data_IF_136845917925
#
_entry.id   IF_136845917925
#
_cell.length_a   1.000
_cell.length_b   1.000
_cell.length_c   1.000
_cell.angle_alpha   90.00
_cell.angle_beta   90.00
_cell.angle_gamma   90.00
#
_symmetry.space_group_name_H-M   'P 1'
#
loop_
_entity.id
_entity.type
_entity.pdbx_description
1 polymer ?
#
# COMPACT_ATOMS: atom_id res chain seq x y z
N UNK A 1 -23.35 -5.47 -6.87
CA UNK A 1 -22.94 -3.94 -6.91
C UNK A 1 -22.17 -4.17 -8.37
N UNK A 2 -22.12 -3.33 -9.52
CA UNK A 2 -21.49 -3.30 -10.77
C UNK A 2 -20.32 -2.58 -10.36
N UNK A 3 -19.23 -2.93 -11.79
CA UNK A 3 -17.80 -2.37 -11.22
C UNK A 3 -18.34 -0.81 -11.43
N UNK A 4 -18.76 0.60 -11.74
CA UNK A 4 -19.10 1.46 -11.60
C UNK A 4 -19.75 2.18 -10.59
N UNK A 5 -20.54 1.07 -9.92
CA UNK A 5 -21.11 1.25 -8.59
C UNK A 5 -19.94 1.48 -7.67
N UNK A 6 -19.06 0.44 -7.73
CA UNK A 6 -18.08 0.29 -6.77
C UNK A 6 -17.14 1.34 -6.53
N UNK A 7 -16.72 2.16 -7.67
CA UNK A 7 -16.02 3.47 -8.22
C UNK A 7 -16.43 4.40 -7.51
N UNK A 8 -17.94 5.02 -7.61
CA UNK A 8 -18.20 5.91 -7.22
C UNK A 8 -18.74 5.66 -6.00
N UNK A 9 -19.05 4.65 -5.06
CA UNK A 9 -18.73 4.28 -3.68
C UNK A 9 -17.42 4.72 -3.13
N UNK A 10 -16.55 4.26 -3.68
CA UNK A 10 -15.14 4.70 -2.97
C UNK A 10 -14.77 5.96 -3.40
N UNK A 11 -14.82 6.21 -4.62
CA UNK A 11 -14.36 7.81 -4.51
C UNK A 11 -15.25 8.93 -3.64
N UNK A 12 -16.73 8.72 -3.34
CA UNK A 12 -17.42 9.22 -2.39
C UNK A 12 -17.46 8.76 -1.03
N UNK A 13 -16.53 7.67 -0.67
CA UNK A 13 -16.60 7.74 0.63
C UNK A 13 -14.83 8.06 0.95
N UNK A 14 -14.27 7.63 -0.38
CA UNK A 14 -12.95 8.20 0.30
C UNK A 14 -12.46 9.71 0.69
N UNK A 15 -13.45 10.27 -0.14
CA UNK A 15 -13.17 12.47 -0.26
C UNK A 15 -13.78 12.67 1.22
N UNK A 16 -15.18 12.09 1.83
CA UNK A 16 -15.82 12.18 3.09
C UNK A 16 -15.03 11.63 4.06
N UNK A 17 -14.12 10.42 4.11
CA UNK A 17 -13.27 10.34 5.19
C UNK A 17 -11.81 11.33 5.15
N UNK A 18 -11.20 12.01 4.18
CA UNK A 18 -10.28 12.84 4.13
C UNK A 18 -10.94 14.23 4.53
N UNK A 19 -12.28 14.90 4.11
CA UNK A 19 -12.50 15.90 4.76
C UNK A 19 -12.67 15.78 6.30
N UNK A 20 -13.42 14.42 6.67
CA UNK A 20 -13.39 14.39 7.89
C UNK A 20 -11.95 14.50 8.87
N UNK A 21 -10.84 13.85 8.27
CA UNK A 21 -9.81 13.50 8.54
C UNK A 21 -8.79 14.72 8.99
N UNK A 22 -8.78 15.45 7.43
CA UNK A 22 -8.33 16.87 7.99
C UNK A 22 -8.83 18.18 9.30
N UNK A 23 -10.65 17.93 9.45
CA UNK A 23 -11.36 18.60 10.34
C UNK A 23 -10.71 18.35 11.91
N UNK A 24 -10.57 16.52 11.88
CA UNK A 24 -10.26 16.22 12.48
C UNK A 24 -9.07 16.68 13.41
N UNK A 25 -8.08 16.90 12.36
CA UNK A 25 -6.66 17.54 12.90
C UNK A 25 -6.35 19.04 13.18
N UNK A 26 -7.44 19.67 13.11
CA UNK A 26 -7.94 21.53 13.78
C UNK A 26 -7.77 21.72 14.90
N UNK A 27 -8.14 20.48 15.74
CA UNK A 27 -8.04 20.54 17.26
C UNK A 27 -7.32 19.74 18.17
N UNK A 28 -5.99 19.36 17.01
CA UNK A 28 -5.14 18.81 18.23
C UNK A 28 -3.47 18.98 18.05
N UNK A 29 -2.58 18.23 18.59
CA UNK A 29 -1.17 18.68 18.07
C UNK A 29 -0.49 18.23 16.72
N UNK A 30 -1.74 17.80 16.34
CA UNK A 30 -1.31 17.91 14.37
C UNK A 30 -2.06 18.36 13.52
N UNK A 31 -1.86 19.35 13.27
CA UNK A 31 -2.81 20.11 12.22
C UNK A 31 -2.66 19.76 10.42
N UNK A 32 -3.36 18.93 10.26
CA UNK A 32 -3.18 18.52 8.82
C UNK A 32 -3.54 19.59 7.89
N UNK A 33 -4.46 20.31 8.08
CA UNK A 33 -4.81 21.74 7.32
C UNK A 33 -3.93 22.79 7.33
N UNK A 34 -3.01 22.67 8.20
CA UNK A 34 -1.90 23.97 8.28
C UNK A 34 -0.87 22.97 7.99
N UNK A 35 -0.44 21.76 7.98
CA UNK A 35 0.52 21.03 7.38
C UNK A 35 0.91 20.75 6.02
N UNK A 36 -0.61 20.96 5.46
CA UNK A 36 -1.10 20.27 4.38
C UNK A 36 -0.78 18.81 4.28
N UNK A 37 -2.53 18.53 3.56
CA UNK A 37 -2.87 17.29 3.53
C UNK A 37 -2.27 16.51 1.90
N UNK A 38 -2.26 15.17 2.08
CA UNK A 38 -1.59 14.59 1.03
C UNK A 38 -2.88 12.88 1.02
N UNK A 39 -3.21 13.82 0.11
CA UNK A 39 -4.23 12.53 -0.28
C UNK A 39 -3.16 11.58 -1.31
N UNK A 40 -4.10 10.65 -0.52
CA UNK A 40 -3.24 9.14 -1.40
C UNK A 40 -4.44 8.02 -1.71
N UNK A 41 -4.34 6.77 -1.58
CA UNK A 41 -5.25 5.75 -2.14
C UNK A 41 -4.95 4.87 -3.12
N UNK A 42 -6.14 4.76 -3.84
CA UNK A 42 -5.84 3.61 -5.33
C UNK A 42 -5.85 4.87 -6.39
N UNK A 43 -4.40 4.38 -6.99
CA UNK A 43 -4.01 5.25 -8.34
C UNK A 43 -4.96 5.00 -9.46
N UNK A 44 -5.80 4.09 -9.82
CA UNK A 44 -7.41 3.89 -10.84
C UNK A 44 -7.81 3.14 -10.56
N UNK A 45 -9.21 3.75 -9.80
CA UNK A 45 -9.67 2.47 -9.51
C UNK A 45 -10.45 1.62 -10.10
N UNK A 46 -11.11 2.27 -11.48
CA UNK A 46 -11.52 1.47 -12.74
C UNK A 46 -10.79 -0.14 -12.83
N UNK A 47 -8.92 0.23 -13.21
CA UNK A 47 -8.44 -0.66 -12.99
C UNK A 47 -8.19 -1.76 -11.47
N UNK A 48 -8.39 -0.97 -10.72
CA UNK A 48 -7.96 -1.51 -9.09
C UNK A 48 -9.33 -2.81 -9.11
N UNK A 49 -10.61 -2.30 -9.23
CA UNK A 49 -11.53 -2.95 -8.95
C UNK A 49 -12.03 -4.42 -9.73
N UNK A 50 -10.99 -4.08 -11.18
CA UNK A 50 -11.13 -5.44 -12.25
C UNK A 50 -10.49 -6.38 -11.33
N UNK A 51 -9.38 -5.66 -10.91
CA UNK A 51 -8.15 -6.69 -10.72
C UNK A 51 -8.50 -7.82 -9.70
N UNK A 52 -8.06 -8.84 -10.04
CA UNK A 52 -8.08 -9.63 -8.91
C UNK A 52 -7.46 -9.93 -7.90
N UNK A 53 -6.27 -9.08 -8.19
CA UNK A 53 -4.83 -9.02 -7.40
C UNK A 53 -4.51 -7.39 -7.31
N UNK A 54 -4.81 -6.72 -5.69
CA UNK A 54 -5.11 -5.36 -5.34
C UNK A 54 -3.80 -5.35 -4.41
N UNK A 55 -3.02 -4.99 -4.68
CA UNK A 55 -1.53 -4.55 -3.91
C UNK A 55 -1.57 -3.69 -3.25
N UNK A 56 -1.79 -3.21 -2.24
CA UNK A 56 -1.21 -2.08 -1.25
C UNK A 56 -0.20 -2.05 -0.84
N UNK A 57 0.78 -0.48 -1.29
CA UNK A 57 1.87 -0.52 -0.80
C UNK A 57 1.74 0.75 0.28
N UNK A 58 1.83 0.52 1.79
CA UNK A 58 2.15 1.04 2.96
C UNK A 58 3.23 1.69 3.10
N UNK A 59 3.26 2.90 3.18
CA UNK A 59 4.84 3.77 3.00
C UNK A 59 4.54 4.66 4.04
N UNK A 60 5.97 5.66 4.48
CA UNK A 60 6.06 6.27 5.94
C UNK A 60 4.93 8.07 5.32
N UNK A 61 5.61 8.13 4.80
CA UNK A 61 5.32 9.88 4.15
C UNK A 61 5.21 10.05 2.78
N UNK A 62 5.05 10.90 2.04
CA UNK A 62 4.98 11.49 0.90
C UNK A 62 6.26 12.95 1.59
N UNK A 63 7.53 12.69 0.03
CA UNK A 63 7.81 13.94 0.47
C UNK A 63 7.40 15.11 -0.33
N UNK A 64 6.99 16.30 0.35
CA UNK A 64 6.82 17.23 0.04
C UNK A 64 7.60 18.76 -0.56
N UNK A 65 8.64 18.57 -1.28
CA UNK A 65 9.34 19.50 -1.41
C UNK A 65 10.03 20.48 -0.47
N UNK A 66 11.08 20.67 0.18
CA UNK A 66 11.47 22.22 0.63
C UNK A 66 10.76 22.39 1.89
N UNK A 67 9.63 21.90 2.40
CA UNK A 67 8.81 22.16 3.62
C UNK A 67 7.53 22.26 3.20
N UNK A 68 7.44 22.37 1.68
CA UNK A 68 5.93 23.00 1.11
C UNK A 68 4.69 22.35 2.59
N UNK A 69 3.70 23.06 2.39
CA UNK A 69 2.31 22.73 3.30
C UNK A 69 1.17 22.66 2.25
N UNK A 70 1.56 23.04 1.09
CA UNK A 70 0.52 22.29 0.15
C UNK A 70 0.17 20.96 0.32
N UNK A 71 -1.27 21.34 0.59
CA UNK A 71 -2.51 20.34 -0.22
C UNK A 71 -2.27 19.67 -1.41
N UNK A 72 -1.91 18.33 -1.80
CA UNK A 72 -2.49 17.85 -3.14
C UNK A 72 -2.84 16.19 -2.86
N UNK A 73 -2.98 15.92 -4.37
CA UNK A 73 -3.25 14.24 -4.45
C UNK A 73 -1.98 13.39 -5.06
N UNK A 74 -1.56 12.49 -4.47
CA UNK A 74 -0.14 11.72 -4.84
C UNK A 74 -0.98 10.88 -6.26
N UNK A 75 -2.39 10.56 -6.14
CA UNK A 75 -2.90 9.93 -7.03
C UNK A 75 -2.98 10.18 -8.49
N UNK A 76 -3.43 11.37 -8.23
CA UNK A 76 -3.49 12.27 -9.28
C UNK A 76 -2.09 12.66 -10.05
N UNK A 77 -1.18 13.06 -9.56
CA UNK A 77 -0.09 13.48 -9.29
C UNK A 77 0.70 12.49 -10.50
N UNK A 78 0.61 10.87 -9.78
CA UNK A 78 0.92 9.92 -10.51
C UNK A 78 0.47 9.52 -11.69
N UNK A 79 -0.62 9.93 -12.02
CA UNK A 79 -1.26 9.79 -13.33
C UNK A 79 -0.94 10.91 -14.07
N UNK A 80 -1.02 12.27 -13.80
CA UNK A 80 -0.79 13.57 -14.73
C UNK A 80 0.70 13.50 -15.16
N UNK A 81 1.50 13.39 -14.26
CA UNK A 81 2.88 13.73 -14.14
C UNK A 81 3.64 12.20 -14.85
N UNK A 82 3.79 11.51 -15.50
CA UNK A 82 4.64 10.54 -15.91
C UNK A 82 6.23 10.25 -16.04
N UNK A 83 6.48 11.68 -16.46
CA UNK A 83 7.84 11.73 -16.67
C UNK A 83 8.63 11.88 -15.24
N UNK A 84 7.93 12.81 -14.64
CA UNK A 84 8.33 13.11 -13.32
C UNK A 84 8.75 12.41 -12.31
N UNK A 85 7.22 11.61 -12.31
CA UNK A 85 7.08 9.86 -11.77
C UNK A 85 8.43 9.07 -11.90
N UNK A 86 8.36 8.91 -13.41
CA UNK A 86 9.20 7.98 -14.06
C UNK A 86 10.80 8.03 -13.64
N UNK A 87 11.10 9.27 -13.27
CA UNK A 87 12.73 9.68 -12.90
C UNK A 87 12.76 9.37 -11.06
N UNK A 88 11.73 8.61 -10.33
CA UNK A 88 12.00 8.60 -9.12
C UNK A 88 11.98 7.34 -8.74
N UNK A 89 13.15 6.55 -8.37
CA UNK A 89 13.13 5.07 -8.40
C UNK A 89 12.45 4.81 -7.20
N UNK A 90 11.76 4.93 -6.53
CA UNK A 90 11.14 4.77 -5.87
C UNK A 90 9.41 4.47 -6.35
N UNK A 91 9.30 5.12 -7.58
CA UNK A 91 7.99 4.71 -8.21
C UNK A 91 8.24 3.69 -9.25
N UNK A 92 9.81 3.68 -10.16
CA UNK A 92 10.04 2.65 -10.84
C UNK A 92 10.16 1.59 -10.38
N UNK A 93 10.73 1.34 -8.76
CA UNK A 93 10.52 0.07 -7.72
C UNK A 93 9.43 -0.72 -7.69
N UNK A 94 8.21 0.03 -6.95
CA UNK A 94 7.32 0.04 -6.88
C UNK A 94 6.16 -0.74 -8.13
N UNK A 95 6.83 0.24 -8.83
CA UNK A 95 5.72 -0.99 -10.85
C UNK A 95 6.31 -1.96 -11.08
N UNK A 96 7.96 -1.89 -10.61
CA UNK A 96 8.86 -3.21 -10.91
C UNK A 96 8.26 -4.50 -9.94
N UNK A 97 7.80 -4.34 -8.65
CA UNK A 97 7.26 -5.14 -7.70
C UNK A 97 5.80 -5.45 -8.21
N UNK A 98 4.80 -4.39 -8.40
CA UNK A 98 3.75 -4.25 -8.63
C UNK A 98 3.56 -5.36 -9.86
N UNK A 99 4.41 -5.46 -10.95
CA UNK A 99 4.48 -6.81 -12.06
C UNK A 99 4.89 -8.09 -11.71
N UNK A 100 5.50 -7.90 -11.02
CA UNK A 100 5.89 -9.43 -10.28
C UNK A 100 4.69 -9.60 -9.34
N UNK A 101 4.21 -8.98 -8.30
CA UNK A 101 2.93 -9.32 -7.58
C UNK A 101 1.82 -9.95 -8.59
N UNK A 102 1.49 -8.81 -9.60
CA UNK A 102 0.49 -9.33 -10.32
C UNK A 102 0.29 -10.60 -10.75
N UNK A 103 2.00 -11.11 -11.70
CA UNK A 103 1.83 -12.04 -12.77
C UNK A 103 2.45 -12.98 -11.68
N UNK A 104 2.36 -13.16 -10.33
CA UNK A 104 2.77 -14.05 -9.66
C UNK A 104 1.74 -15.25 -9.35
N UNK A 105 1.95 -16.56 -9.45
CA UNK A 105 0.99 -17.35 -8.46
C UNK A 105 1.75 -18.55 -7.41
N UNK A 106 0.60 -19.33 -7.33
CA UNK A 106 1.35 -19.88 -6.43
C UNK A 106 2.05 -21.37 -7.18
N UNK A 107 2.14 -21.55 -8.21
CA UNK A 107 2.78 -22.46 -9.47
C UNK A 107 4.37 -21.85 -9.83
N UNK A 108 4.27 -20.44 -10.06
CA UNK A 108 5.33 -20.04 -10.49
C UNK A 108 5.26 -18.63 -10.41
N UNK A 109 6.65 -18.03 -10.21
CA UNK A 109 7.30 -16.80 -9.83
C UNK A 109 7.46 -15.99 -10.89
N UNK A 110 7.11 -14.54 -11.11
CA UNK A 110 7.59 -14.12 -12.14
C UNK A 110 8.62 -13.66 -11.99
N UNK A 111 9.27 -14.14 -13.47
CA UNK A 111 10.88 -13.93 -13.07
C UNK A 111 10.91 -11.90 -13.28
N UNK A 112 12.48 -11.48 -12.82
CA UNK A 112 12.54 -10.30 -12.95
C UNK A 112 12.89 -9.79 -14.10
N UNK A 113 12.13 -9.16 -15.01
CA UNK A 113 11.85 -8.29 -16.03
C UNK A 113 13.63 -8.22 -16.93
N UNK A 114 14.25 -8.27 -17.52
CA UNK A 114 15.75 -7.97 -17.94
C UNK A 114 15.43 -6.15 -18.51
N UNK A 115 16.20 -5.67 -18.22
CA UNK A 115 16.69 -4.38 -18.82
C UNK A 115 16.02 -3.55 -19.86
N UNK A 116 15.53 -4.06 -20.85
CA UNK A 116 14.72 -3.13 -22.15
C UNK A 116 13.47 -3.50 -21.79
N UNK A 117 13.17 -4.75 -20.87
CA UNK A 117 11.65 -4.85 -20.25
C UNK A 117 11.40 -4.08 -19.48
N UNK A 118 12.07 -3.43 -18.68
CA UNK A 118 11.88 -2.71 -17.16
C UNK A 118 12.29 -1.42 -17.95
N UNK A 119 12.89 -1.13 -19.18
CA UNK A 119 12.84 0.67 -19.47
C UNK A 119 11.12 0.86 -20.43
N UNK A 120 10.98 -0.84 -20.91
CA UNK A 120 9.31 -0.12 -21.45
C UNK A 120 7.97 -0.46 -20.47
N UNK A 121 8.71 -1.18 -19.46
CA UNK A 121 7.60 -1.02 -18.25
C UNK A 121 7.81 0.12 -17.69
N UNK A 122 8.41 0.58 -17.29
CA UNK A 122 8.21 2.38 -16.87
C UNK A 122 7.57 2.64 -15.40
N UNK A 123 6.82 3.29 -15.37
CA UNK A 123 5.65 3.34 -14.03
C UNK A 123 4.46 2.76 -14.28
N UNK A 124 4.43 1.68 -15.99
CA UNK A 124 2.52 1.86 -16.12
C UNK A 124 2.28 0.80 -15.10
N UNK A 125 2.40 -0.03 -14.86
CA UNK A 125 2.21 -0.88 -13.40
C UNK A 125 1.82 -0.05 -11.93
N UNK A 126 2.14 0.90 -12.03
CA UNK A 126 1.41 1.76 -10.86
C UNK A 126 -0.13 1.75 -10.75
N UNK A 127 -0.74 1.86 -12.39
CA UNK A 127 -2.14 1.93 -12.23
C UNK A 127 -3.00 0.90 -11.43
N UNK A 128 -1.93 -0.07 -11.04
CA UNK A 128 -2.64 -1.64 -10.62
C UNK A 128 -2.46 -1.50 -8.67
N UNK A 129 -2.10 -0.33 -8.45
CA UNK A 129 -1.71 -0.69 -7.07
C UNK A 129 -2.61 0.61 -6.65
N UNK A 130 -2.61 0.69 -5.49
CA UNK A 130 -2.91 1.56 -3.90
C UNK A 130 -1.47 1.57 -3.34
N UNK A 131 -1.72 3.19 -3.29
CA UNK A 131 -0.50 3.59 -2.06
C UNK A 131 -1.47 4.44 -0.88
N UNK A 132 -0.88 3.98 0.39
CA UNK A 132 -0.99 4.65 1.79
C UNK A 132 0.07 4.85 2.56
N UNK A 133 0.10 6.43 2.97
CA UNK A 133 0.94 6.94 3.53
C UNK A 133 0.40 7.10 4.91
N UNK A 134 1.51 7.05 5.84
CA UNK A 134 1.51 6.79 7.39
C UNK A 134 1.31 8.12 7.70
N UNK A 135 1.74 9.07 7.78
CA UNK A 135 1.59 10.42 7.84
C UNK A 135 1.17 11.55 6.08
N UNK A 136 0.10 12.00 6.85
CA UNK A 136 -0.62 12.35 5.04
C UNK A 136 -0.07 14.08 5.13
N UNK A 137 0.34 14.91 5.99
CA UNK A 137 1.18 15.71 5.86
C UNK A 137 2.68 15.70 5.02
N UNK A 138 2.84 16.62 4.68
CA UNK A 138 4.31 16.65 4.18
C UNK A 138 5.62 15.64 4.55
N UNK A 139 5.91 15.30 4.40
CA UNK A 139 7.41 14.32 4.42
C UNK A 139 8.56 15.04 4.57
N UNK A 140 9.66 14.84 4.95
CA UNK A 140 11.37 15.16 5.06
C UNK A 140 11.54 14.16 3.90
N UNK A 141 12.95 14.63 3.59
CA UNK A 141 13.91 13.18 2.68
C UNK A 141 14.40 12.15 3.97
N UNK A 142 14.40 12.15 5.29
CA UNK A 142 14.46 11.26 5.74
C UNK A 142 13.36 11.54 7.18
N UNK A 143 12.75 10.45 6.85
CA UNK A 143 11.54 9.90 7.98
C UNK A 143 11.94 10.52 9.59
N UNK A 144 11.33 10.85 10.40
CA UNK A 144 11.58 10.70 11.67
C UNK A 144 10.88 9.42 12.33
N UNK A 145 11.08 8.75 13.57
CA UNK A 145 10.30 8.15 13.59
C UNK A 145 9.09 7.93 14.60
N UNK A 146 9.48 8.87 15.65
CA UNK A 146 9.21 9.74 16.69
C UNK A 146 7.56 10.63 16.25
N UNK A 147 8.13 11.00 15.12
CA UNK A 147 7.07 12.16 14.49
C UNK A 147 6.04 10.79 14.12
N UNK A 148 6.68 10.09 12.97
CA UNK A 148 5.45 8.83 12.41
C UNK A 148 4.86 8.42 13.56
N UNK A 149 5.24 7.68 14.62
CA UNK A 149 4.08 7.29 15.55
C UNK A 149 3.54 8.24 16.49
N UNK A 150 3.37 8.88 16.24
CA UNK A 150 2.61 10.48 16.66
C UNK A 150 1.68 10.88 16.02
N UNK A 151 1.78 10.72 14.32
CA UNK A 151 1.05 10.62 13.53
C UNK A 151 0.15 9.23 13.15
N UNK A 152 0.74 7.97 13.22
CA UNK A 152 -0.09 6.71 13.25
C UNK A 152 -0.70 6.78 14.46
N UNK A 153 -0.69 6.90 15.60
CA UNK A 153 -1.32 6.80 17.05
C UNK A 153 -2.70 8.42 17.02
N UNK A 154 -2.42 9.10 16.51
CA UNK A 154 -3.35 10.34 16.21
C UNK A 154 -4.51 10.03 14.98
N UNK A 155 -3.92 9.15 14.24
CA UNK A 155 -4.71 9.06 12.84
C UNK A 155 -4.91 7.36 12.46
N UNK A 156 -4.82 6.79 13.35
CA UNK A 156 -4.67 5.42 13.82
C UNK A 156 -6.36 5.16 12.69
N UNK A 157 -7.49 5.52 13.52
CA UNK A 157 -9.11 5.21 13.14
C UNK A 157 -9.39 5.13 11.43
N UNK A 158 -8.58 6.18 11.01
CA UNK A 158 -8.75 6.96 9.36
C UNK A 158 -7.49 6.37 8.78
N UNK A 159 -6.47 6.02 9.07
CA UNK A 159 -5.85 4.84 8.16
C UNK A 159 -6.47 3.38 8.14
N UNK A 160 -7.25 2.76 9.49
CA UNK A 160 -7.93 1.85 9.31
C UNK A 160 -9.03 1.67 8.58
N UNK A 161 -9.59 2.76 8.76
CA UNK A 161 -11.15 3.01 7.80
C UNK A 161 -10.68 3.03 6.05
N UNK A 162 -9.68 3.45 5.89
CA UNK A 162 -8.75 4.11 4.29
C UNK A 162 -8.29 2.34 3.58
N UNK A 163 -8.02 1.59 5.05
CA UNK A 163 -7.26 0.88 4.46
C UNK A 163 -8.43 -0.31 3.62
N UNK A 164 -9.85 -0.12 4.66
CA UNK A 164 -10.58 -1.24 4.44
C UNK A 164 -11.46 -1.04 3.09
N UNK A 165 -11.65 0.99 2.60
CA UNK A 165 -12.35 1.26 1.72
C UNK A 165 -11.57 0.95 0.41
N UNK A 166 -10.19 0.57 0.68
CA UNK A 166 -9.46 0.68 -0.26
C UNK A 166 -9.68 -0.73 -1.00
N UNK A 167 -9.81 -1.64 -0.14
CA UNK A 167 -10.31 -3.44 0.22
C UNK A 167 -9.17 -4.35 -0.96
N UNK A 168 -7.86 -4.26 -0.31
CA UNK A 168 -6.53 -5.03 -0.87
C UNK A 168 -6.57 -5.95 -0.90
N UNK A 169 -6.08 -7.06 -1.29
CA UNK A 169 -5.69 -8.29 -1.17
C UNK A 169 -4.02 -8.99 -1.19
N UNK A 170 -3.79 -7.78 -0.86
CA UNK A 170 -2.56 -7.92 0.07
C UNK A 170 -1.78 -6.55 -0.09
N UNK A 171 -1.22 -6.54 1.85
CA UNK A 171 -0.40 -4.89 1.64
C UNK A 171 0.67 -5.58 2.33
N UNK A 172 2.01 -4.74 1.23
CA UNK A 172 3.47 -4.85 1.28
C UNK A 172 4.34 -3.27 1.83
N UNK A 173 4.31 -3.66 3.41
CA UNK A 173 4.72 -2.98 4.17
C UNK A 173 5.96 -1.93 3.78
N UNK A 174 6.27 -1.15 3.34
CA UNK A 174 7.57 -0.73 2.84
C UNK A 174 8.37 0.10 3.88
N UNK A 175 9.11 -0.69 4.99
CA UNK A 175 9.35 -0.35 6.29
C UNK A 175 8.38 0.23 6.98
N UNK A 176 7.17 -0.45 7.16
CA UNK A 176 6.22 0.77 8.00
C UNK A 176 5.24 -0.43 8.88
N UNK A 177 6.24 -1.79 8.53
CA UNK A 177 5.37 -3.34 9.55
C UNK A 177 4.98 -2.70 10.61
N UNK A 178 6.22 -2.13 11.49
CA UNK A 178 6.25 -2.06 12.72
C UNK A 178 4.82 -0.95 13.26
N UNK A 179 3.99 -0.24 12.07
CA UNK A 179 3.15 0.46 12.67
C UNK A 179 1.92 -0.31 12.64
N UNK A 180 1.77 -1.64 11.82
CA UNK A 180 0.65 -2.00 11.74
C UNK A 180 -0.03 -2.24 12.61
N UNK A 181 0.27 -3.23 14.19
CA UNK A 181 -0.37 -3.45 15.12
C UNK A 181 -1.07 -2.16 15.70
N UNK A 182 -0.20 -0.86 15.71
CA UNK A 182 -1.10 0.21 16.42
C UNK A 182 -2.18 0.72 15.49
N UNK A 183 -2.20 0.41 13.82
CA UNK A 183 -3.15 0.63 12.91
C UNK A 183 -4.83 -0.46 13.70
N UNK A 184 -4.19 -1.59 13.64
CA UNK A 184 -5.04 -2.47 13.28
C UNK A 184 -5.07 -3.44 14.83
N UNK A 185 -4.36 -2.98 15.72
CA UNK A 185 -3.96 -3.68 17.10
C UNK A 185 -5.16 -5.23 17.44
N UNK A 186 -6.15 -5.47 17.65
CA UNK A 186 -6.24 -6.65 18.21
C UNK A 186 -7.02 -7.50 16.80
N UNK A 187 -6.97 -7.20 15.44
CA UNK A 187 -7.03 -7.72 14.78
C UNK A 187 -6.32 -8.17 13.76
N UNK A 188 -5.15 -8.73 14.32
CA UNK A 188 -3.98 -9.23 13.96
C UNK A 188 -4.13 -10.64 14.34
N UNK A 189 -3.85 -11.74 13.41
CA UNK A 189 -3.60 -13.11 13.41
C UNK A 189 -2.08 -13.17 13.05
N UNK A 190 -0.76 -13.59 14.17
CA UNK A 190 0.51 -13.53 13.81
C UNK A 190 0.54 -15.12 13.19
N UNK A 191 1.29 -16.06 12.47
CA UNK A 191 1.60 -16.91 11.96
C UNK A 191 2.74 -17.25 12.68
N UNK A 192 3.42 -18.33 12.80
CA UNK A 192 4.49 -18.49 13.55
C UNK A 192 4.96 -19.16 12.63
N UNK A 193 6.25 -18.52 12.18
CA UNK A 193 7.11 -19.51 11.09
C UNK A 193 6.99 -18.20 9.85
N UNK A 194 5.91 -17.45 9.94
CA UNK A 194 5.67 -17.13 8.67
C UNK A 194 5.75 -15.26 8.24
N UNK A 195 6.63 -15.17 7.26
CA UNK A 195 7.28 -13.60 6.73
C UNK A 195 5.56 -12.51 7.02
N UNK A 196 4.94 -13.08 7.34
CA UNK A 196 3.86 -12.18 6.84
C UNK A 196 2.23 -12.55 8.07
N UNK A 197 1.48 -11.32 8.52
CA UNK A 197 0.50 -11.32 8.96
C UNK A 197 -0.99 -10.97 8.41
N UNK A 198 -2.07 -12.23 8.64
CA UNK A 198 -3.21 -11.84 8.44
C UNK A 198 -4.13 -10.96 9.24
N UNK A 199 -4.55 -9.98 8.46
CA UNK A 199 -5.88 -9.13 9.05
C UNK A 199 -7.32 -10.17 9.60
N UNK A 200 -7.28 -10.26 10.89
CA UNK A 200 -8.42 -11.33 11.40
C UNK A 200 -9.67 -11.24 10.38
N UNK A 201 -10.28 -9.43 10.69
CA UNK A 201 -11.59 -8.92 10.22
C UNK A 201 -11.76 -9.25 8.48
N UNK A 202 -10.70 -8.71 8.01
CA UNK A 202 -11.10 -8.68 6.69
C UNK A 202 -10.33 -9.63 5.63
N UNK A 203 -9.37 -10.09 6.72
CA UNK A 203 -8.71 -11.96 6.30
C UNK A 203 -7.22 -11.46 5.24
N UNK A 204 -7.16 -9.93 4.97
CA UNK A 204 -5.89 -9.48 4.49
C UNK A 204 -4.46 -9.76 4.47
N UNK A 205 -3.70 -10.46 4.19
CA UNK A 205 -1.99 -10.87 3.95
C UNK A 205 -1.20 -9.72 4.27
N UNK A 206 -0.26 -9.40 5.35
CA UNK A 206 0.29 -8.31 5.41
C UNK A 206 2.13 -8.96 5.07
N UNK A 207 2.55 -8.08 4.44
CA UNK A 207 3.91 -8.75 4.11
C UNK A 207 4.72 -7.37 4.69
N UNK A 208 5.92 -7.88 5.89
CA UNK A 208 6.81 -6.89 5.94
C UNK A 208 8.03 -7.21 5.04
N UNK A 209 8.18 -5.63 4.43
CA UNK A 209 9.04 -5.61 3.46
C UNK A 209 9.70 -4.16 3.82
N UNK A 210 11.16 -4.21 2.95
CA UNK A 210 11.81 -2.96 2.82
C UNK A 210 11.20 -2.05 2.31
N UNK A 211 11.88 -0.88 2.58
CA UNK A 211 11.30 0.69 2.07
C UNK A 211 11.81 0.78 0.12
N UNK A 212 11.39 0.99 -0.78
CA UNK A 212 11.23 1.14 -2.12
C UNK A 212 12.62 1.46 -2.57
N UNK A 213 12.97 2.95 -1.84
CA UNK A 213 13.99 3.54 -2.01
C UNK A 213 15.59 2.98 -1.06
N UNK A 214 15.48 1.48 -0.22
CA UNK A 214 16.48 1.27 -0.02
C UNK A 214 17.35 0.49 -0.98
N UNK A 215 18.71 0.87 -0.42
CA UNK A 215 20.02 0.64 -0.71
C UNK A 215 20.18 -0.86 -1.00
N UNK A 216 19.62 -1.74 -1.41
CA UNK A 216 19.81 -3.21 -1.51
C UNK A 216 19.78 -3.18 -3.03
N UNK A 217 20.64 -4.57 -3.60
CA UNK A 217 20.99 -4.94 -5.00
C UNK A 217 19.17 -5.05 -5.34
N UNK A 218 18.71 -4.54 -7.13
CA UNK A 218 17.47 -4.54 -7.83
C UNK A 218 17.10 -5.91 -7.48
N UNK A 219 18.41 -6.86 -7.79
CA UNK A 219 17.36 -8.72 -7.90
C UNK A 219 17.05 -9.29 -6.32
N UNK A 220 17.91 -8.66 -5.31
CA UNK A 220 17.60 -8.83 -4.17
C UNK A 220 16.08 -8.96 -3.50
N UNK A 221 16.24 -7.19 -3.60
CA UNK A 221 14.74 -6.62 -3.69
C UNK A 221 13.99 -7.21 -4.33
N UNK A 222 13.80 -7.12 -5.77
CA UNK A 222 12.63 -8.19 -6.42
C UNK A 222 12.61 -9.30 -5.79
N UNK A 223 13.33 -10.41 -6.02
CA UNK A 223 13.05 -12.09 -5.60
C UNK A 223 13.04 -12.00 -3.79
N UNK A 224 13.44 -11.34 -3.25
CA UNK A 224 13.00 -11.49 -1.91
C UNK A 224 11.60 -11.20 -1.68
N UNK A 225 11.27 -10.07 -2.33
CA UNK A 225 9.40 -9.26 -2.01
C UNK A 225 8.76 -10.46 -2.75
N UNK A 226 8.89 -10.77 -4.40
CA UNK A 226 8.09 -11.90 -4.92
C UNK A 226 8.31 -13.38 -4.42
N UNK A 227 9.08 -13.75 -3.87
CA UNK A 227 9.48 -14.65 -3.05
C UNK A 227 8.53 -15.16 -1.88
N UNK A 228 8.52 -13.96 -0.85
CA UNK A 228 7.17 -13.89 0.31
C UNK A 228 5.94 -13.86 0.20
N UNK A 229 5.60 -13.43 -1.45
CA UNK A 229 4.13 -13.51 -1.94
C UNK A 229 3.97 -14.37 -2.18
N UNK A 230 4.46 -15.23 -3.06
CA UNK A 230 4.61 -16.53 -3.69
C UNK A 230 4.17 -17.32 -2.36
N UNK A 231 5.09 -17.77 -1.72
CA UNK A 231 4.90 -18.14 -0.18
C UNK A 231 3.47 -18.08 0.45
N UNK A 232 3.29 -16.84 1.09
CA UNK A 232 1.99 -16.39 0.97
C UNK A 232 0.60 -16.94 0.28
N UNK A 233 0.60 -16.62 -1.04
CA UNK A 233 -0.29 -18.01 -1.72
C UNK A 233 -0.41 -19.17 -1.80
N UNK A 234 1.08 -19.58 -1.28
CA UNK A 234 1.19 -21.42 -1.25
C UNK A 234 0.06 -21.53 0.06
N UNK A 235 0.68 -20.50 1.48
CA UNK A 235 0.13 -20.73 2.80
C UNK A 235 -1.23 -20.75 2.40
N UNK A 236 -1.82 -19.28 1.20
CA UNK A 236 -3.60 -19.24 2.19
C UNK A 236 -3.98 -20.60 1.75
N UNK A 237 -3.81 -21.47 0.04
CA UNK A 237 -3.98 -22.42 -0.63
C UNK A 237 -4.33 -23.49 0.27
N UNK A 238 -3.50 -23.86 1.29
CA UNK A 238 -2.92 -24.77 2.13
C UNK A 238 -4.06 -24.54 3.33
N UNK A 239 -4.77 -23.45 3.55
CA UNK A 239 -5.52 -22.81 4.64
C UNK A 239 -6.94 -22.85 3.95
N UNK A 240 -7.09 -23.06 2.91
CA UNK A 240 -8.53 -22.91 2.53
C UNK A 240 -8.53 -25.16 2.24
N UNK A 241 -7.65 -25.20 1.59
CA UNK A 241 -7.83 -26.67 1.89
C UNK A 241 -8.52 -27.48 2.87
N UNK A 242 -7.64 -27.21 4.20
CA UNK A 242 -8.15 -27.60 5.43
C UNK A 242 -9.26 -26.75 5.60
N UNK A 243 -9.75 -25.86 5.69
CA UNK A 243 -11.55 -25.56 5.79
C UNK A 243 -12.36 -26.40 4.91
N UNK A 244 -11.89 -26.80 3.78
CA UNK A 244 -13.05 -27.64 2.83
C UNK A 244 -13.07 -28.56 3.27
N UNK A 245 -12.21 -29.53 3.98
CA UNK A 245 -12.33 -30.44 4.55
C UNK A 245 -12.79 -31.03 5.62
N UNK A 246 -12.97 -29.81 6.40
CA UNK A 246 -13.34 -29.76 7.90
C UNK A 246 -14.94 -29.72 7.89
N UNK A 247 -15.43 -29.20 6.92
CA UNK A 247 -17.04 -29.19 6.57
C UNK A 247 -17.63 -30.30 5.80
N UNK A 248 -17.04 -31.05 5.57
CA UNK A 248 -17.16 -32.90 4.62
C UNK A 248 -17.25 -33.71 5.87
N UNK A 249 -17.19 -33.38 6.94
CA UNK A 249 -17.43 -34.40 8.30
C UNK A 249 -18.12 -34.44 9.04
#
# INVERSE_FOLDING_TARGET
MSMNEKVIRYNREIEKLFLAWISKGESGTINHNADGFIKDGIIKPHIWFQSKCRPLFLLKEAYNGNGSKDSWDLCKWIRSDVESVGKISTWMTISLWAKGIINTNAEALYHLPNEIEQRRLGISCLDNIAVVNLRKSGGQKASDHEILKQYVAFDKSELSHEIILIQPTVIICGGTFRYIKDIFDKSLIWLEDNPYIILNDVGIPVLDYYHPACRFPKVMKYYGLIGMYQQMLLENKKIQVRRSTQFKM
#
